data_IF_670755584306
#
_entry.id   IF_670755584306
#
_cell.length_a   1.000
_cell.length_b   1.000
_cell.length_c   1.000
_cell.angle_alpha   90.00
_cell.angle_beta   90.00
_cell.angle_gamma   90.00
#
_symmetry.space_group_name_H-M   'P 1'
#
loop_
_entity.id
_entity.type
_entity.pdbx_description
1 polymer ?
#
# COMPACT_ATOMS: atom_id res chain seq x y z
N UNK A 1 -30.10 -50.97 51.78
CA UNK A 1 -30.13 -51.41 50.39
C UNK A 1 -28.47 -50.81 49.84
N UNK A 2 -27.94 -52.31 49.53
CA UNK A 2 -26.60 -51.94 48.15
C UNK A 2 -25.60 -50.45 48.30
N UNK A 3 -24.51 -50.89 49.50
CA UNK A 3 -23.32 -51.87 49.14
C UNK A 3 -23.02 -51.69 47.36
N UNK A 4 -21.35 -51.35 47.35
CA UNK A 4 -20.89 -51.77 45.85
C UNK A 4 -20.69 -50.84 45.08
N UNK A 5 -19.21 -49.69 45.29
CA UNK A 5 -18.24 -49.63 43.96
C UNK A 5 -17.46 -49.12 44.61
N UNK A 6 -16.50 -49.37 45.45
CA UNK A 6 -14.54 -49.85 45.12
C UNK A 6 -14.84 -50.27 44.39
N UNK A 7 -13.68 -50.32 43.52
CA UNK A 7 -13.01 -50.68 42.50
C UNK A 7 -13.82 -49.82 40.93
N UNK A 8 -12.88 -48.59 40.57
CA UNK A 8 -12.20 -48.59 39.20
C UNK A 8 -11.07 -47.56 39.84
N UNK A 9 -10.08 -48.52 39.72
CA UNK A 9 -8.67 -48.75 40.39
C UNK A 9 -8.20 -48.06 39.10
N UNK A 10 -7.54 -47.21 39.00
CA UNK A 10 -6.01 -46.26 38.67
C UNK A 10 -6.05 -46.47 37.01
N UNK A 11 -6.01 -45.91 36.39
CA UNK A 11 -5.25 -45.65 35.36
C UNK A 11 -6.07 -44.51 34.56
N UNK A 12 -5.83 -43.11 34.38
CA UNK A 12 -4.87 -42.84 32.94
C UNK A 12 -4.75 -41.28 33.09
N UNK A 13 -3.03 -41.06 34.02
CA UNK A 13 -2.27 -40.16 33.89
C UNK A 13 -1.20 -40.00 33.15
N UNK A 14 -1.14 -39.31 31.94
CA UNK A 14 -0.13 -39.45 30.91
C UNK A 14 -0.81 -39.88 29.87
N UNK A 15 -0.29 -39.10 28.90
CA UNK A 15 0.23 -38.25 27.30
C UNK A 15 -0.45 -37.28 26.75
N UNK A 16 -0.04 -36.30 27.67
CA UNK A 16 0.65 -34.74 26.34
C UNK A 16 1.96 -35.69 25.90
N UNK A 17 1.90 -35.79 24.87
CA UNK A 17 3.31 -35.98 24.06
C UNK A 17 3.05 -34.24 23.62
N UNK A 18 3.84 -33.01 24.34
CA UNK A 18 4.01 -32.25 23.23
C UNK A 18 4.59 -32.24 22.07
N UNK A 19 4.10 -31.97 21.05
CA UNK A 19 4.92 -31.93 19.17
C UNK A 19 5.77 -30.93 19.78
N UNK A 20 6.90 -31.56 19.93
CA UNK A 20 8.18 -30.84 20.17
C UNK A 20 8.34 -29.73 19.07
N UNK A 21 8.15 -28.45 19.23
CA UNK A 21 8.63 -27.49 18.33
C UNK A 21 9.95 -27.88 17.69
N UNK A 22 10.15 -28.22 16.56
CA UNK A 22 11.46 -28.03 15.94
C UNK A 22 12.40 -26.85 16.29
N UNK A 23 13.74 -27.26 16.76
CA UNK A 23 14.59 -25.81 16.83
C UNK A 23 14.15 -24.89 15.44
N UNK A 24 13.76 -25.33 14.46
CA UNK A 24 14.21 -24.89 12.91
C UNK A 24 15.21 -24.78 12.47
N UNK A 25 16.39 -25.57 12.84
CA UNK A 25 17.62 -25.57 12.52
C UNK A 25 17.93 -26.40 11.11
N UNK A 26 17.13 -27.22 10.87
CA UNK A 26 16.97 -27.88 9.57
C UNK A 26 15.76 -26.71 8.29
N UNK A 27 15.38 -25.65 8.83
CA UNK A 27 14.81 -25.20 7.56
C UNK A 27 15.87 -23.96 7.46
N UNK A 28 15.72 -23.37 5.93
CA UNK A 28 16.09 -22.44 5.19
C UNK A 28 15.41 -21.08 5.30
N UNK A 29 16.46 -19.57 5.69
CA UNK A 29 15.67 -18.26 5.76
C UNK A 29 13.89 -18.48 5.33
N UNK A 30 13.71 -19.31 4.43
CA UNK A 30 12.36 -19.36 3.96
C UNK A 30 11.48 -20.44 4.39
N UNK A 31 11.61 -21.38 5.79
CA UNK A 31 10.88 -22.04 6.50
C UNK A 31 10.93 -23.54 5.65
N UNK A 32 11.60 -23.58 4.96
CA UNK A 32 11.70 -24.74 4.03
C UNK A 32 12.68 -26.20 4.34
N UNK A 33 12.22 -27.09 4.23
CA UNK A 33 13.63 -28.54 5.19
C UNK A 33 15.39 -28.33 4.08
N UNK A 34 15.81 -27.71 4.84
CA UNK A 34 17.52 -27.89 4.31
C UNK A 34 17.23 -29.87 3.95
N UNK A 35 17.09 -29.95 2.12
CA UNK A 35 17.71 -31.22 1.46
C UNK A 35 18.90 -31.32 1.68
N UNK A 36 19.52 -32.25 2.62
CA UNK A 36 21.42 -32.53 2.06
C UNK A 36 21.29 -33.38 0.75
N UNK A 37 21.79 -32.76 -0.46
CA UNK A 37 21.93 -33.02 -1.66
C UNK A 37 23.19 -33.72 -1.90
N UNK A 38 23.80 -34.89 -1.87
CA UNK A 38 24.98 -35.99 -2.34
C UNK A 38 25.64 -35.13 -2.99
N UNK A 39 27.13 -35.48 -3.02
CA UNK A 39 28.14 -34.63 -3.60
C UNK A 39 28.22 -34.77 -5.19
N UNK A 40 28.04 -34.09 -5.79
CA UNK A 40 28.42 -34.12 -6.96
C UNK A 40 29.63 -34.47 -7.88
N UNK A 41 30.01 -35.96 -7.78
CA UNK A 41 31.37 -36.48 -8.36
C UNK A 41 31.98 -35.78 -9.88
N UNK A 42 33.02 -35.06 -9.29
CA UNK A 42 33.52 -35.06 -11.00
C UNK A 42 33.60 -36.05 -12.23
N UNK A 43 33.63 -35.54 -13.07
CA UNK A 43 33.62 -36.44 -14.07
C UNK A 43 34.26 -35.36 -15.16
N UNK A 44 35.67 -35.12 -15.56
CA UNK A 44 36.13 -34.82 -16.95
C UNK A 44 36.22 -34.99 -18.28
N UNK A 45 35.85 -34.22 -19.52
CA UNK A 45 35.03 -34.74 -20.45
C UNK A 45 35.92 -35.18 -21.42
N UNK A 46 35.70 -35.93 -22.46
CA UNK A 46 36.28 -35.88 -23.66
C UNK A 46 36.50 -35.09 -24.93
N UNK A 47 37.52 -34.82 -25.38
CA UNK A 47 38.02 -34.21 -26.01
C UNK A 47 37.81 -34.35 -27.90
N UNK A 48 37.21 -33.35 -28.36
CA UNK A 48 37.20 -32.58 -29.62
C UNK A 48 36.73 -33.49 -30.71
N UNK A 49 35.66 -32.77 -31.25
CA UNK A 49 35.98 -32.39 -32.73
C UNK A 49 35.60 -30.77 -33.32
N UNK A 50 36.38 -30.00 -33.90
CA UNK A 50 36.44 -29.08 -34.39
C UNK A 50 35.17 -28.78 -35.71
N UNK A 51 34.43 -27.58 -35.20
CA UNK A 51 33.27 -27.29 -36.44
C UNK A 51 33.50 -25.23 -36.26
N UNK A 52 33.39 -24.99 -37.53
CA UNK A 52 34.02 -23.41 -37.33
C UNK A 52 32.66 -22.53 -37.36
N UNK A 53 33.79 -21.25 -36.84
CA UNK A 53 32.59 -20.10 -36.04
C UNK A 53 31.19 -19.91 -37.03
N UNK A 54 29.89 -19.77 -36.16
CA UNK A 54 28.90 -19.56 -36.45
C UNK A 54 28.44 -18.00 -35.71
N UNK A 55 28.29 -17.23 -36.58
CA UNK A 55 28.54 -15.72 -36.29
C UNK A 55 27.11 -15.97 -35.31
N UNK A 56 27.51 -15.26 -33.85
CA UNK A 56 26.59 -14.86 -33.00
C UNK A 56 25.73 -13.65 -33.79
N UNK A 57 24.90 -13.80 -34.49
CA UNK A 57 23.65 -12.23 -34.98
C UNK A 57 23.09 -12.05 -33.80
N UNK A 58 23.60 -10.86 -33.02
CA UNK A 58 22.09 -10.24 -32.18
C UNK A 58 20.90 -10.83 -32.48
N UNK A 59 20.12 -11.02 -31.89
CA UNK A 59 18.28 -10.81 -32.00
C UNK A 59 17.76 -9.73 -32.73
N UNK A 60 16.98 -9.25 -33.74
CA UNK A 60 16.95 -8.48 -34.22
C UNK A 60 16.33 -7.30 -33.09
N UNK A 61 16.67 -6.32 -32.42
CA UNK A 61 15.53 -5.25 -31.54
C UNK A 61 14.06 -5.05 -32.51
N UNK A 62 13.79 -6.00 -32.25
CA UNK A 62 12.55 -5.62 -33.33
C UNK A 62 11.81 -4.32 -32.28
N UNK A 63 11.42 -3.32 -32.88
CA UNK A 63 11.04 -2.45 -31.75
C UNK A 63 9.29 -3.38 -31.51
N UNK A 64 9.20 -3.13 -30.15
CA UNK A 64 7.83 -3.79 -29.62
C UNK A 64 6.48 -3.35 -30.75
N UNK A 65 5.70 -4.02 -30.58
CA UNK A 65 4.44 -3.56 -31.70
C UNK A 65 4.21 -2.41 -30.61
N UNK A 66 3.46 -1.12 -31.30
CA UNK A 66 2.80 -0.08 -30.75
C UNK A 66 1.75 -0.72 -30.37
N UNK A 67 1.30 -1.48 -29.14
CA UNK A 67 0.49 -2.04 -28.34
C UNK A 67 -0.15 -0.93 -27.10
N UNK A 68 -0.67 -0.11 -27.15
CA UNK A 68 -1.46 0.56 -25.93
C UNK A 68 -0.66 0.81 -24.71
N UNK A 69 0.27 1.66 -25.79
CA UNK A 69 1.48 2.87 -24.74
C UNK A 69 0.54 4.00 -23.75
N UNK A 70 -0.94 3.77 -23.57
CA UNK A 70 -1.98 4.22 -22.39
C UNK A 70 -2.66 3.41 -21.47
N UNK A 71 -2.64 2.31 -21.17
CA UNK A 71 -2.70 2.15 -19.94
C UNK A 71 -1.74 2.26 -19.16
N UNK A 72 -1.89 3.25 -18.41
CA UNK A 72 -1.28 4.03 -17.31
C UNK A 72 -1.19 2.49 -16.22
N UNK A 73 0.43 2.28 -16.11
CA UNK A 73 0.62 1.30 -15.14
C UNK A 73 0.09 2.18 -13.86
N UNK A 74 -1.36 1.57 -13.71
CA UNK A 74 -1.76 2.27 -12.09
C UNK A 74 -1.70 0.61 -11.29
N UNK A 75 -2.04 0.47 -9.99
CA UNK A 75 -2.28 -0.79 -9.30
C UNK A 75 -3.49 -1.37 -9.71
N UNK A 76 -4.40 -1.14 -10.05
CA UNK A 76 -5.90 -0.93 -10.77
C UNK A 76 -5.45 -2.12 -11.64
N UNK A 77 -4.70 -1.68 -12.46
CA UNK A 77 -4.05 -1.91 -13.81
C UNK A 77 -3.60 -3.25 -13.66
N UNK A 78 -2.50 -2.75 -13.29
CA UNK A 78 -1.78 -4.42 -12.15
C UNK A 78 -2.04 -5.25 -11.60
N UNK A 79 -3.76 -5.05 -10.80
CA UNK A 79 -4.35 -5.65 -10.00
C UNK A 79 -4.94 -6.69 -10.69
N UNK A 80 -5.60 -6.14 -11.93
CA UNK A 80 -6.58 -6.95 -13.04
C UNK A 80 -5.33 -8.02 -13.80
N UNK A 81 -4.17 -7.52 -14.32
CA UNK A 81 -3.39 -8.56 -15.03
C UNK A 81 -2.66 -9.14 -14.32
N UNK A 82 -1.87 -8.28 -12.88
CA UNK A 82 -0.64 -8.91 -12.74
C UNK A 82 -0.94 -10.01 -10.94
N UNK A 83 -1.65 -8.80 -10.33
CA UNK A 83 -1.45 -8.98 -8.68
C UNK A 83 -2.46 -10.68 -8.54
N UNK A 84 -3.89 -10.16 -9.75
CA UNK A 84 -5.07 -11.31 -8.93
C UNK A 84 -4.42 -12.52 -9.68
N UNK A 85 -4.10 -12.35 -11.51
CA UNK A 85 -4.21 -13.69 -11.77
C UNK A 85 -2.62 -14.37 -11.40
N UNK A 86 -1.89 -13.93 -10.89
CA UNK A 86 -0.73 -14.52 -10.94
C UNK A 86 0.11 -14.20 -9.45
N UNK A 87 0.22 -13.47 -8.43
CA UNK A 87 0.64 -13.47 -7.41
C UNK A 87 -0.57 -13.96 -6.09
N UNK A 88 -2.05 -13.77 -6.49
CA UNK A 88 -2.48 -14.06 -5.51
C UNK A 88 -2.96 -15.54 -5.45
N UNK A 89 -2.29 -16.77 -6.52
CA UNK A 89 -2.45 -17.52 -6.25
C UNK A 89 -1.76 -17.74 -5.27
N UNK A 90 -0.87 -17.54 -4.79
CA UNK A 90 0.21 -17.87 -3.25
C UNK A 90 -0.31 -16.76 -2.23
N UNK A 91 -0.69 -15.53 -2.29
CA UNK A 91 -0.69 -14.28 -2.18
C UNK A 91 -2.46 -13.94 -1.52
N UNK A 92 -3.18 -14.82 -0.68
CA UNK A 92 -4.57 -14.71 -0.68
C UNK A 92 -4.80 -15.60 0.86
N UNK A 93 -6.02 -14.57 1.47
CA UNK A 93 -6.21 -15.11 2.47
C UNK A 93 -5.63 -14.80 3.61
N UNK A 94 -6.09 -16.16 4.85
CA UNK A 94 -5.42 -16.43 5.82
C UNK A 94 -4.45 -16.78 5.91
N UNK A 95 -3.81 -17.68 4.69
CA UNK A 95 -2.85 -18.32 4.48
C UNK A 95 -1.59 -17.80 3.66
N UNK A 96 -2.36 -16.57 3.72
CA UNK A 96 -1.01 -15.74 2.68
C UNK A 96 0.37 -15.68 3.60
N UNK A 97 1.33 -16.28 2.64
CA UNK A 97 2.72 -15.98 3.53
C UNK A 97 2.88 -14.78 3.97
N UNK A 98 3.55 -14.61 4.84
CA UNK A 98 3.71 -13.02 5.91
C UNK A 98 2.65 -12.29 6.32
N UNK A 99 1.24 -12.95 5.89
CA UNK A 99 -0.27 -12.01 5.90
C UNK A 99 -0.20 -11.05 4.62
N UNK A 100 0.83 -10.92 3.43
CA UNK A 100 0.71 -10.71 2.54
C UNK A 100 -0.46 -10.90 1.27
N UNK A 101 -1.70 -10.32 1.62
CA UNK A 101 -2.76 -10.39 0.48
C UNK A 101 -2.37 -9.27 -0.81
N UNK A 102 -2.78 -10.24 -2.13
CA UNK A 102 -2.74 -9.17 -2.61
C UNK A 102 -4.27 -9.73 -3.49
N UNK A 103 -5.31 -9.92 -3.29
CA UNK A 103 -6.66 -10.56 -3.72
C UNK A 103 -7.54 -9.54 -4.04
N UNK A 104 -7.36 -8.40 -3.28
CA UNK A 104 -7.85 -7.60 -3.42
C UNK A 104 -7.50 -5.72 -4.00
N UNK A 105 -7.92 -4.96 -4.99
CA UNK A 105 -6.52 -3.54 -4.65
C UNK A 105 -6.58 -3.13 -4.06
N UNK A 106 -7.69 -2.99 -2.24
CA UNK A 106 -7.38 -2.77 -1.51
C UNK A 106 -6.14 -3.41 -0.55
N UNK A 107 -6.57 -4.85 -0.04
CA UNK A 107 -5.13 -5.68 0.15
C UNK A 107 -3.75 -5.21 -0.14
N UNK A 108 -4.06 -4.87 -1.77
CA UNK A 108 -2.51 -4.86 -2.30
C UNK A 108 -2.36 -3.86 -1.48
N UNK A 109 -2.75 -2.40 -2.01
CA UNK A 109 -2.03 -1.31 -1.69
C UNK A 109 -2.02 -1.12 -0.40
N UNK A 110 -2.80 -1.75 0.49
CA UNK A 110 -2.34 -1.47 2.06
C UNK A 110 -1.16 -2.88 2.07
N UNK A 111 -0.90 -3.56 1.35
CA UNK A 111 -0.02 -4.55 2.00
C UNK A 111 1.56 -3.81 1.00
N UNK A 112 1.39 -3.31 0.35
CA UNK A 112 2.24 -2.68 -0.23
C UNK A 112 3.01 -1.45 -0.19
N UNK A 113 2.06 -0.71 -0.23
CA UNK A 113 2.44 0.84 -0.68
C UNK A 113 3.08 1.63 1.12
N UNK A 114 4.43 2.42 0.89
CA UNK A 114 5.26 2.68 2.37
C UNK A 114 4.87 1.66 3.41
N UNK A 115 4.80 0.10 3.47
CA UNK A 115 4.98 -0.76 4.22
C UNK A 115 6.79 -1.01 3.90
N UNK A 116 7.06 -1.34 5.16
CA UNK A 116 8.17 -1.79 5.54
C UNK A 116 8.54 -3.49 4.62
N UNK A 117 9.46 -4.02 4.36
CA UNK A 117 9.61 -5.58 3.56
C UNK A 117 9.68 -6.21 4.81
N UNK A 118 9.23 -7.67 4.39
CA UNK A 118 9.31 -8.43 5.83
C UNK A 118 10.68 -9.22 4.47
N UNK A 119 11.64 -9.88 5.75
CA UNK A 119 12.91 -10.37 5.06
C UNK A 119 14.08 -9.15 4.57
N UNK A 120 13.30 -8.19 4.64
CA UNK A 120 14.90 -7.32 4.33
C UNK A 120 13.76 -5.75 4.96
N UNK A 121 14.15 -5.13 6.17
CA UNK A 121 14.31 -3.86 6.49
C UNK A 121 14.58 -3.21 6.25
N UNK A 122 15.48 -2.84 5.27
CA UNK A 122 16.36 -1.85 4.78
C UNK A 122 15.43 -0.80 3.46
N UNK A 123 14.36 -2.06 3.04
CA UNK A 123 13.16 -1.71 1.83
C UNK A 123 12.07 -1.32 2.43
N UNK A 124 11.00 -0.50 1.94
CA UNK A 124 10.01 -0.62 1.64
C UNK A 124 9.33 -1.81 0.46
N UNK A 125 8.73 -1.98 0.61
CA UNK A 125 7.55 -2.76 -0.10
C UNK A 125 7.87 -2.54 -1.55
N UNK A 126 6.86 -1.21 -1.98
CA UNK A 126 6.97 -0.24 -2.54
C UNK A 126 7.31 1.35 -2.03
N UNK A 127 8.46 1.76 -2.57
CA UNK A 127 9.02 2.89 -2.15
C UNK A 127 8.63 3.95 -3.40
N UNK A 128 7.37 4.47 -3.05
CA UNK A 128 6.33 5.63 -4.43
C UNK A 128 7.76 6.78 -5.33
N UNK A 129 8.05 6.27 -6.39
CA UNK A 129 8.97 7.00 -7.04
C UNK A 129 10.37 6.34 -7.11
N UNK A 130 10.31 5.00 -6.92
CA UNK A 130 11.81 4.76 -6.43
C UNK A 130 11.36 3.28 -7.02
N UNK A 131 11.61 2.70 -7.96
CA UNK A 131 11.77 1.14 -8.23
C UNK A 131 12.51 0.01 -8.09
N UNK A 132 13.89 1.18 -7.47
CA UNK A 132 15.16 0.36 -7.35
C UNK A 132 15.26 0.72 -5.57
N UNK A 133 14.81 0.93 -5.20
CA UNK A 133 14.50 1.04 -3.69
C UNK A 133 13.13 0.33 -3.15
N UNK A 134 12.29 -0.43 -4.29
CA UNK A 134 11.31 -1.33 -4.13
C UNK A 134 11.54 -2.85 -3.81
N UNK A 135 11.49 -3.54 -2.56
CA UNK A 135 11.53 -4.41 -2.21
C UNK A 135 10.59 -5.69 -3.52
N UNK A 136 9.50 -5.03 -3.73
CA UNK A 136 8.90 -6.04 -4.74
C UNK A 136 9.08 -6.04 -6.22
N UNK A 137 9.82 -4.52 -6.56
CA UNK A 137 10.49 -4.94 -8.10
C UNK A 137 11.70 -5.80 -7.79
N UNK A 138 12.59 -5.75 -6.97
CA UNK A 138 13.54 -6.63 -6.66
C UNK A 138 13.56 -8.30 -6.75
N UNK A 139 12.06 -8.21 -5.85
CA UNK A 139 11.68 -9.42 -5.86
C UNK A 139 11.03 -10.01 -7.19
N UNK A 140 10.73 -9.67 -8.10
CA UNK A 140 10.08 -10.49 -8.86
C UNK A 140 11.20 -10.07 -10.27
N UNK A 141 12.25 -9.21 -10.07
CA UNK A 141 13.68 -9.52 -10.56
C UNK A 141 14.74 -10.56 -10.64
N UNK A 142 14.36 -10.93 -8.97
CA UNK A 142 15.32 -11.85 -8.97
C UNK A 142 16.74 -11.05 -8.07
N UNK A 143 16.66 -10.00 -7.53
CA UNK A 143 17.69 -9.57 -7.38
C UNK A 143 18.32 -10.30 -6.27
N UNK A 144 19.49 -10.90 -5.70
CA UNK A 144 19.93 -11.12 -4.63
C UNK A 144 19.63 -10.09 -3.01
N UNK A 145 19.20 -8.93 -3.19
CA UNK A 145 18.99 -8.26 -1.96
C UNK A 145 17.80 -8.79 -1.58
N UNK A 146 17.09 -9.29 -2.65
CA UNK A 146 15.71 -9.48 -2.58
C UNK A 146 15.36 -11.27 -2.22
N UNK A 147 16.51 -11.85 -2.12
CA UNK A 147 16.52 -13.31 -2.36
C UNK A 147 15.68 -13.83 -3.13
N UNK A 148 15.24 -15.56 -3.06
CA UNK A 148 14.84 -15.82 -4.40
C UNK A 148 13.33 -15.05 -4.83
N UNK A 149 13.40 -15.25 -6.37
CA UNK A 149 12.69 -14.82 -7.64
C UNK A 149 11.37 -15.16 -7.29
N UNK A 150 10.22 -14.43 -7.15
CA UNK A 150 8.77 -14.50 -7.46
C UNK A 150 8.08 -14.51 -8.64
N UNK A 151 7.56 -15.59 -8.97
CA UNK A 151 6.90 -16.06 -8.27
C UNK A 151 7.74 -17.22 -8.49
N UNK A 152 7.78 -17.81 -7.13
CA UNK A 152 8.79 -19.26 -6.50
C UNK A 152 8.44 -20.43 -7.20
N UNK A 153 9.12 -21.13 -7.97
CA UNK A 153 9.13 -22.51 -8.50
C UNK A 153 7.83 -22.64 -9.22
N UNK A 154 8.11 -21.33 -9.99
CA UNK A 154 7.05 -20.94 -11.36
C UNK A 154 7.59 -20.19 -12.50
N UNK A 155 7.44 -20.24 -13.90
CA UNK A 155 8.09 -19.11 -14.74
C UNK A 155 7.84 -17.60 -14.27
N UNK A 156 9.19 -16.97 -14.68
CA UNK A 156 9.14 -15.69 -14.16
C UNK A 156 8.33 -14.92 -14.72
N UNK A 157 7.49 -13.53 -13.89
CA UNK A 157 6.82 -12.62 -15.05
C UNK A 157 7.23 -12.09 -16.15
N UNK A 158 7.13 -11.86 -17.09
CA UNK A 158 7.29 -11.04 -18.66
C UNK A 158 7.76 -9.96 -18.34
N UNK A 159 9.08 -10.22 -19.23
CA UNK A 159 9.92 -8.71 -19.61
C UNK A 159 8.81 -7.33 -19.05
N UNK A 160 8.02 -7.30 -19.70
CA UNK A 160 6.56 -6.55 -20.07
C UNK A 160 6.00 -6.31 -18.55
N UNK A 161 5.51 -6.96 -17.88
CA UNK A 161 5.34 -7.22 -16.24
C UNK A 161 5.87 -6.40 -15.97
N UNK A 162 7.22 -7.15 -15.66
CA UNK A 162 8.27 -5.72 -14.73
C UNK A 162 8.34 -4.95 -15.13
N UNK A 163 8.26 -4.59 -16.32
CA UNK A 163 8.79 -3.13 -16.73
C UNK A 163 7.52 -2.35 -16.14
N UNK A 164 6.04 -2.86 -16.20
CA UNK A 164 4.66 -2.27 -15.98
C UNK A 164 4.73 -2.03 -14.26
N UNK A 165 5.16 -3.50 -13.50
CA UNK A 165 5.37 -2.52 -12.01
C UNK A 165 6.69 -1.95 -12.04
N UNK A 166 7.50 -1.69 -12.42
CA UNK A 166 8.64 -0.54 -12.49
C UNK A 166 7.83 0.86 -12.71
N UNK A 167 7.21 0.76 -13.64
CA UNK A 167 6.45 2.08 -14.11
C UNK A 167 5.17 2.66 -13.51
N UNK A 168 4.60 1.71 -12.67
CA UNK A 168 3.80 2.09 -11.79
C UNK A 168 4.52 2.78 -10.63
N UNK A 169 5.81 1.92 -10.12
CA UNK A 169 6.45 2.14 -9.00
C UNK A 169 6.99 3.37 -9.30
N UNK A 170 7.89 4.08 -10.24
CA UNK A 170 8.25 5.31 -10.66
C UNK A 170 7.30 6.43 -11.18
N UNK A 171 6.19 6.09 -11.53
CA UNK A 171 4.80 7.27 -11.79
C UNK A 171 4.26 7.65 -9.67
N UNK A 172 5.10 6.95 -9.02
CA UNK A 172 4.50 7.14 -7.57
C UNK A 172 3.35 6.43 -6.85
N UNK A 173 3.11 4.84 -7.87
CA UNK A 173 2.57 4.02 -7.22
C UNK A 173 1.10 3.83 -6.78
N UNK A 174 0.33 5.14 -8.00
CA UNK A 174 -0.90 5.60 -8.37
C UNK A 174 -1.89 3.99 -8.28
N UNK A 175 -2.73 4.02 -7.11
CA UNK A 175 -3.84 2.96 -6.91
C UNK A 175 -4.57 2.69 -8.10
N UNK A 176 -5.14 3.67 -8.47
CA UNK A 176 -6.08 3.52 -9.69
C UNK A 176 -5.49 5.23 -10.64
N UNK A 177 -6.39 4.78 -11.83
CA UNK A 177 -6.80 6.45 -12.52
C UNK A 177 -7.64 6.47 -11.75
N UNK A 178 -7.22 7.78 -10.64
CA UNK A 178 -8.38 8.43 -9.75
C UNK A 178 -8.57 9.62 -10.60
N UNK A 179 -9.77 8.98 -11.57
CA UNK A 179 -10.38 9.72 -12.35
C UNK A 179 -12.10 10.10 -11.33
N UNK A 180 -12.13 9.85 -9.89
CA UNK A 180 -13.33 10.43 -9.14
C UNK A 180 -12.36 11.46 -8.66
N UNK A 181 -12.98 12.41 -9.17
CA UNK A 181 -12.57 13.46 -7.94
C UNK A 181 -12.75 13.71 -7.04
N UNK A 182 -11.57 14.56 -6.12
CA UNK A 182 -11.68 14.77 -5.14
C UNK A 182 -12.66 16.03 -4.89
N UNK A 183 -13.62 16.04 -4.26
CA UNK A 183 -14.37 17.17 -3.80
C UNK A 183 -15.12 17.22 -2.87
N UNK A 184 -15.69 18.43 -2.39
CA UNK A 184 -16.77 18.19 -0.85
C UNK A 184 -18.12 18.02 -1.26
N UNK A 185 -18.54 17.22 -1.09
CA UNK A 185 -19.81 16.41 -0.68
C UNK A 185 -21.20 17.10 0.28
N UNK A 186 -20.37 17.52 1.14
CA UNK A 186 -21.56 18.00 2.16
C UNK A 186 -20.47 19.49 3.16
N UNK A 187 -20.47 20.42 3.34
CA UNK A 187 -20.24 21.57 3.87
C UNK A 187 -21.63 21.92 4.97
N UNK A 188 -21.48 21.89 6.28
CA UNK A 188 -22.12 22.05 7.30
C UNK A 188 -21.78 22.88 8.82
N UNK A 189 -22.16 24.16 8.73
CA UNK A 189 -21.49 24.30 10.55
C UNK A 189 -22.93 23.97 11.50
N UNK A 190 -22.48 23.70 12.88
CA UNK A 190 -23.56 23.64 13.95
C UNK A 190 -22.73 24.18 15.54
N UNK A 191 -23.38 25.57 15.91
CA UNK A 191 -23.46 26.32 16.82
C UNK A 191 -23.82 25.35 18.09
N UNK A 192 -22.58 25.71 19.04
CA UNK A 192 -23.16 25.62 20.49
C UNK A 192 -23.12 26.76 21.01
N UNK A 193 -23.37 26.53 22.17
CA UNK A 193 -22.98 27.92 23.33
C UNK A 193 -21.52 28.25 23.24
N UNK A 194 -20.48 27.55 23.70
CA UNK A 194 -18.90 28.08 23.62
C UNK A 194 -18.36 27.10 22.16
N UNK A 195 -19.12 26.43 21.25
CA UNK A 195 -18.18 26.55 19.42
C UNK A 195 -18.48 26.41 18.60
N UNK A 196 -17.94 26.60 17.74
CA UNK A 196 -18.68 26.45 15.84
C UNK A 196 -18.04 25.02 15.66
N UNK A 197 -18.91 24.21 15.46
CA UNK A 197 -18.41 23.28 14.53
C UNK A 197 -18.69 23.42 13.25
N UNK A 198 -17.59 22.94 12.38
CA UNK A 198 -17.68 23.12 11.01
C UNK A 198 -17.39 21.77 10.22
N UNK A 199 -18.37 20.61 9.77
CA UNK A 199 -17.96 19.74 9.57
C UNK A 199 -18.01 19.71 7.59
N UNK A 200 -17.29 18.57 7.03
CA UNK A 200 -16.51 18.57 5.98
C UNK A 200 -16.95 17.45 5.51
N UNK A 201 -17.50 17.15 4.77
CA UNK A 201 -17.50 15.50 3.90
C UNK A 201 -17.16 15.56 2.80
N UNK A 202 -16.06 14.46 2.55
CA UNK A 202 -15.31 14.64 0.80
C UNK A 202 -15.70 13.00 0.09
N UNK A 203 -15.77 13.40 -0.94
CA UNK A 203 -16.00 12.44 -2.17
C UNK A 203 -15.63 11.49 -2.08
N UNK A 204 -14.13 11.21 -1.91
CA UNK A 204 -13.23 10.29 -1.72
C UNK A 204 -12.07 10.46 -0.33
N UNK A 205 -11.53 9.05 0.16
CA UNK A 205 -10.72 8.83 1.07
C UNK A 205 -9.66 10.13 1.32
N UNK A 206 -8.97 11.41 2.24
CA UNK A 206 -8.19 12.24 2.40
C UNK A 206 -7.03 11.55 3.09
N UNK A 207 -5.95 11.92 2.39
CA UNK A 207 -4.33 11.93 3.04
C UNK A 207 -4.57 12.87 4.09
N UNK A 208 -5.08 12.49 5.18
CA UNK A 208 -4.97 13.19 5.98
C UNK A 208 -3.43 13.39 6.75
N UNK A 209 -2.34 13.36 6.19
CA UNK A 209 -0.96 14.54 6.54
C UNK A 209 -0.98 15.63 5.70
N UNK A 210 -1.84 15.79 4.39
CA UNK A 210 -1.72 16.46 3.45
C UNK A 210 -3.06 17.93 4.01
N UNK A 211 -3.87 17.73 5.64
CA UNK A 211 -4.73 18.54 5.59
C UNK A 211 -4.53 18.25 7.25
N UNK A 212 -3.06 18.55 7.81
CA UNK A 212 -2.99 19.30 9.44
C UNK A 212 -3.34 20.55 9.63
N UNK A 213 -3.27 21.15 10.98
CA UNK A 213 -3.71 22.35 11.15
C UNK A 213 -2.87 23.47 10.56
N UNK A 214 -1.56 23.61 10.05
CA UNK A 214 -0.85 24.24 9.59
C UNK A 214 -1.61 24.25 7.99
N UNK A 215 -2.03 24.25 7.53
CA UNK A 215 -2.84 24.23 6.27
C UNK A 215 -4.15 25.16 6.31
N UNK A 216 -4.80 24.91 7.30
CA UNK A 216 -6.49 25.88 7.70
C UNK A 216 -5.94 27.31 8.23
N UNK A 217 -6.65 28.11 7.60
CA UNK A 217 -6.32 29.36 7.73
C UNK A 217 -7.50 29.71 8.42
N UNK A 218 -8.10 30.14 9.76
CA UNK A 218 -9.35 31.44 10.15
C UNK A 218 -9.24 32.54 9.94
N UNK A 219 -9.92 33.36 8.63
CA UNK A 219 -9.66 34.77 8.94
C UNK A 219 -10.80 35.67 9.80
N UNK A 220 -10.59 36.73 9.62
CA UNK A 220 -11.94 37.93 10.18
C UNK A 220 -11.17 39.14 9.82
N UNK A 221 -12.40 39.86 8.81
CA UNK A 221 -11.78 40.90 7.44
C UNK A 221 -10.43 40.89 7.31
N UNK A 222 -10.05 39.97 6.54
CA UNK A 222 -8.74 39.74 5.71
C UNK A 222 -7.79 39.39 6.51
N UNK A 223 -7.82 39.25 8.24
CA UNK A 223 -6.58 39.14 8.98
C UNK A 223 -6.84 37.61 9.53
N UNK A 224 -5.78 37.29 9.00
CA UNK A 224 -5.51 35.57 10.08
C UNK A 224 -5.64 35.75 11.38
N UNK A 225 -6.17 34.57 11.85
CA UNK A 225 -6.45 34.61 13.13
C UNK A 225 -5.36 33.29 13.80
N UNK A 226 -4.84 33.92 15.45
CA UNK A 226 -4.27 32.67 15.93
C UNK A 226 -5.35 32.15 16.56
N UNK A 227 -6.17 31.45 16.67
CA UNK A 227 -7.18 30.93 17.53
C UNK A 227 -7.11 29.67 17.87
N UNK A 228 -6.92 28.52 18.85
CA UNK A 228 -6.90 27.73 19.20
C UNK A 228 -8.69 26.98 18.47
N UNK A 229 -8.65 25.86 17.15
CA UNK A 229 -9.22 24.76 16.89
C UNK A 229 -8.85 23.29 17.25
N UNK A 230 -9.66 22.41 17.10
CA UNK A 230 -9.43 21.18 16.79
C UNK A 230 -10.04 20.50 15.34
N UNK A 231 -8.98 19.56 15.27
CA UNK A 231 -9.22 18.58 14.03
C UNK A 231 -9.96 17.45 14.77
N UNK A 232 -10.98 16.82 14.16
CA UNK A 232 -11.62 15.63 14.40
C UNK A 232 -12.58 14.78 13.73
N UNK A 233 -11.48 13.97 12.82
CA UNK A 233 -11.77 12.95 12.10
C UNK A 233 -12.66 11.97 12.62
N UNK A 234 -13.48 11.49 12.43
CA UNK A 234 -14.59 10.21 12.14
C UNK A 234 -14.35 9.41 11.44
N UNK A 235 -13.54 9.81 10.15
CA UNK A 235 -13.18 8.44 9.53
C UNK A 235 -12.33 9.66 7.88
N UNK A 236 -11.84 8.85 7.60
CA UNK A 236 -11.06 9.33 6.02
C UNK A 236 -12.07 10.22 5.26
N UNK A 237 -13.46 10.57 5.29
CA UNK A 237 -14.08 11.21 4.09
C UNK A 237 -14.44 12.55 5.43
N UNK A 238 -14.80 12.26 6.48
CA UNK A 238 -15.32 13.30 7.40
C UNK A 238 -14.78 14.31 8.27
N UNK A 239 -14.31 15.38 8.58
CA UNK A 239 -13.52 16.28 9.31
C UNK A 239 -14.79 17.03 9.75
N UNK A 240 -14.51 17.11 11.48
CA UNK A 240 -15.01 18.24 11.85
C UNK A 240 -14.15 19.39 12.46
N UNK A 241 -13.98 20.68 12.06
CA UNK A 241 -13.23 21.69 12.68
C UNK A 241 -14.10 21.95 13.57
N UNK A 242 -13.50 21.74 15.10
CA UNK A 242 -14.25 22.72 15.64
C UNK A 242 -13.57 23.81 16.72
N UNK A 243 -14.37 24.73 16.60
CA UNK A 243 -13.55 26.45 17.27
C UNK A 243 -14.00 27.46 18.41
N UNK A 244 -13.43 27.04 19.02
CA UNK A 244 -14.03 28.08 20.77
C UNK A 244 -14.32 29.61 20.36
N UNK A 245 -15.79 29.64 20.45
CA UNK A 245 -16.27 30.65 20.21
C UNK A 245 -15.30 32.03 21.34
N UNK A 246 -15.16 32.94 20.48
CA UNK A 246 -14.23 34.21 21.17
C UNK A 246 -15.45 35.18 21.17
N UNK A 247 -15.58 36.24 22.58
CA UNK A 247 -16.24 37.20 22.70
C UNK A 247 -16.46 38.55 21.66
N UNK A 248 -15.16 38.16 20.93
CA UNK A 248 -15.32 39.60 19.62
C UNK A 248 -15.46 39.05 18.49
N UNK A 249 -15.54 37.86 18.14
CA UNK A 249 -15.74 37.30 16.64
C UNK A 249 -17.12 37.01 16.78
N UNK A 250 -17.85 37.60 15.48
CA UNK A 250 -19.34 36.87 15.14
C UNK A 250 -19.53 36.11 13.70
N UNK A 251 -18.33 36.19 13.15
CA UNK A 251 -18.00 35.41 12.30
C UNK A 251 -16.64 35.29 11.79
N UNK A 252 -16.36 34.49 11.17
CA UNK A 252 -14.55 34.07 10.44
C UNK A 252 -14.68 33.25 9.12
N UNK A 253 -13.89 33.53 8.23
CA UNK A 253 -13.50 32.47 7.17
C UNK A 253 -12.75 31.64 7.24
N UNK A 254 -12.97 30.27 6.98
CA UNK A 254 -12.27 29.42 6.86
C UNK A 254 -12.07 28.87 5.31
N UNK A 255 -10.37 28.78 5.25
CA UNK A 255 -9.58 28.81 4.32
C UNK A 255 -9.21 27.71 4.15
N UNK A 256 -8.76 26.80 3.57
CA UNK A 256 -8.01 25.30 2.83
C UNK A 256 -8.03 25.34 1.68
N UNK A 257 -6.71 24.44 1.07
CA UNK A 257 -6.50 24.26 0.03
C UNK A 257 -6.28 25.01 -0.77
N UNK A 258 -5.17 26.18 -0.70
CA UNK A 258 -4.88 27.29 -1.36
C UNK A 258 -2.99 27.45 -1.23
N UNK A 259 -2.51 27.68 -2.26
CA UNK A 259 -1.88 27.54 -2.72
C UNK A 259 -0.37 27.60 -1.89
N UNK A 260 -0.67 28.97 -0.85
CA UNK A 260 0.06 29.66 0.13
C UNK A 260 0.17 28.82 1.11
N UNK A 261 -0.62 28.05 1.49
CA UNK A 261 -0.50 27.04 2.77
C UNK A 261 -0.47 25.00 2.69
N UNK A 262 -1.14 25.16 1.24
CA UNK A 262 -1.12 23.62 1.19
C UNK A 262 -2.20 23.05 0.11
N UNK A 263 -1.95 22.19 -0.03
CA UNK A 263 -2.71 21.81 -1.24
C UNK A 263 -3.73 20.00 -0.17
N UNK A 264 -4.97 19.85 -0.30
CA UNK A 264 -5.54 18.72 0.57
C UNK A 264 -5.13 17.41 -0.57
N UNK A 265 -5.26 16.49 -0.38
CA UNK A 265 -4.76 15.46 -1.19
C UNK A 265 -5.52 14.01 -1.11
N UNK A 266 -6.18 13.50 -1.61
CA UNK A 266 -7.32 11.99 -1.62
C UNK A 266 -5.47 11.07 -1.37
N UNK A 267 -6.14 9.87 -0.46
CA UNK A 267 -5.12 8.82 -0.24
C UNK A 267 -4.06 8.41 -1.54
N UNK A 268 -4.88 8.54 -2.59
CA UNK A 268 -4.47 8.36 -3.70
C UNK A 268 -4.17 9.34 -4.73
N UNK A 269 -3.84 10.29 -4.38
CA UNK A 269 -3.17 11.55 -4.91
C UNK A 269 -4.27 12.61 -5.76
N UNK A 270 -5.42 12.51 -5.75
CA UNK A 270 -6.20 13.30 -6.03
C UNK A 270 -6.31 14.74 -5.34
N UNK A 271 -5.90 15.51 -5.80
CA UNK A 271 -5.92 17.38 -5.40
C UNK A 271 -7.68 17.54 -5.23
N UNK A 272 -8.01 18.34 -4.23
CA UNK A 272 -9.27 18.61 -4.25
C UNK A 272 -9.52 19.90 -4.83
N UNK A 273 -10.60 19.62 -5.51
CA UNK A 273 -11.62 20.96 -6.07
C UNK A 273 -12.15 21.62 -5.07
N UNK A 274 -11.39 22.81 -4.35
CA UNK A 274 -11.59 23.18 -3.25
C UNK A 274 -12.81 24.81 -3.45
N UNK A 275 -12.68 25.10 -4.90
CA UNK A 275 -13.65 25.90 -4.83
C UNK A 275 -14.93 25.84 -5.80
N UNK A 276 -14.79 23.98 -6.24
CA UNK A 276 -15.99 23.85 -7.11
C UNK A 276 -16.34 23.77 -8.34
N UNK A 277 -15.19 24.14 -8.86
CA UNK A 277 -15.80 24.64 -10.53
C UNK A 277 -15.57 23.64 -11.72
N UNK A 278 -15.50 21.94 -10.61
CA UNK A 278 -15.31 21.12 -11.65
C UNK A 278 -13.43 20.43 -12.02
N UNK A 279 -12.63 21.66 -11.62
CA UNK A 279 -11.24 21.32 -11.60
C UNK A 279 -10.27 20.98 -10.06
N UNK A 280 -9.35 20.05 -10.33
CA UNK A 280 -8.63 19.98 -9.21
C UNK A 280 -7.92 21.44 -8.65
N UNK A 281 -7.82 21.83 -7.74
CA UNK A 281 -6.95 22.90 -7.40
C UNK A 281 -8.64 24.05 -6.72
N UNK A 282 -7.55 25.49 -6.45
CA UNK A 282 -8.71 26.43 -5.94
C UNK A 282 -9.03 25.97 -4.17
N UNK A 283 -8.96 27.10 -3.75
CA UNK A 283 -9.22 27.53 -2.10
C UNK A 283 -10.51 27.25 -2.00
N UNK A 284 -10.81 26.37 -0.80
CA UNK A 284 -12.07 26.29 -0.35
C UNK A 284 -12.07 27.75 0.55
N UNK A 285 -13.44 28.22 0.44
CA UNK A 285 -13.28 29.34 1.76
C UNK A 285 -15.12 29.14 1.85
N UNK A 286 -15.25 29.26 2.95
CA UNK A 286 -16.31 29.34 3.75
C UNK A 286 -16.32 30.38 5.22
N UNK A 287 -17.51 30.92 5.45
CA UNK A 287 -18.18 31.83 6.46
C UNK A 287 -18.63 30.82 6.93
N UNK A 288 -18.00 30.67 8.63
CA UNK A 288 -18.44 30.94 9.81
C UNK A 288 -18.96 31.79 10.53
N UNK A 289 -20.57 31.85 11.02
CA UNK A 289 -20.70 32.70 11.99
C UNK A 289 -21.04 31.96 13.58
N UNK A 290 -20.95 32.42 14.96
CA UNK A 290 -20.86 32.38 16.01
C UNK A 290 -21.99 32.69 16.35
#
# INVERSE_FOLDING_TARGET
MKIINCIFLMLLLLLLNGCGAGDGSLLNENGQPIVDQPPVTEQQPPVVDEQPPVNEGTPPTEPLPPGDENKAATLAALQENIFTPICSVCHVGANAPFGLQFDTLDNTAKNLINVTAVGNSEFLRVTPGNKEASFIYLKVLGDPRAGSRMPLNQPGLSSADIAAIGEWIDKGALIAENSAPLFITQLSQQQSNDSVDISISFSVDVDKSTLPAEQILLMEDDRALSIPYQLIWQNNRLLTIRIGKQAQISSLTLVLNQDSIGTVMGTFGQQLDGNSDGQPGGALTYAANF
#
